data_IF_181760798138
#
_entry.id   IF_181760798138
#
_cell.length_a   1.000
_cell.length_b   1.000
_cell.length_c   1.000
_cell.angle_alpha   90.00
_cell.angle_beta   90.00
_cell.angle_gamma   90.00
#
_symmetry.space_group_name_H-M   'P 1'
#
loop_
_entity.id
_entity.type
_entity.pdbx_description
1 polymer ?
#
# COMPACT_ATOMS: atom_id res chain seq x y z
N UNK A 2 -9.62 0.10 6.73
CA UNK A 2 -8.34 -0.35 6.21
C UNK A 2 -8.02 0.34 4.89
N UNK A 3 -6.76 0.30 4.50
CA UNK A 3 -6.34 0.92 3.25
C UNK A 3 -5.08 0.24 2.71
N UNK A 4 -5.22 -0.40 1.55
CA UNK A 4 -4.10 -1.08 0.92
C UNK A 4 -3.74 -0.44 -0.42
N UNK A 5 -2.48 -0.06 -0.57
CA UNK A 5 -2.01 0.57 -1.80
C UNK A 5 -0.61 0.08 -2.17
N UNK A 6 -0.47 -0.39 -3.40
CA UNK A 6 0.81 -0.90 -3.88
C UNK A 6 1.11 -0.40 -5.29
N UNK A 7 2.01 0.58 -5.39
CA UNK A 7 2.37 1.13 -6.68
C UNK A 7 3.75 0.70 -7.12
N UNK A 8 4.50 1.59 -7.81
CA UNK A 8 5.85 1.27 -8.28
C UNK A 8 6.85 1.22 -7.13
N UNK A 9 6.67 0.25 -6.24
CA UNK A 9 7.55 0.10 -5.10
C UNK A 9 7.09 0.95 -3.93
N UNK A 10 5.80 1.24 -3.89
CA UNK A 10 5.22 2.05 -2.82
C UNK A 10 4.44 1.18 -1.84
N UNK A 11 5.15 0.50 -0.95
CA UNK A 11 4.52 -0.37 0.03
C UNK A 11 3.61 0.43 0.97
N UNK A 12 2.39 0.69 0.51
CA UNK A 12 1.43 1.45 1.31
C UNK A 12 0.34 0.54 1.85
N UNK A 13 0.75 -0.61 2.40
CA UNK A 13 -0.19 -1.57 2.96
C UNK A 13 -0.44 -1.28 4.43
N UNK A 14 -1.66 -0.87 4.75
CA UNK A 14 -2.02 -0.57 6.13
C UNK A 14 -3.42 -1.09 6.46
N UNK A 15 -3.48 -2.07 7.36
CA UNK A 15 -4.76 -2.66 7.75
C UNK A 15 -5.35 -1.91 8.94
#
# INVERSE_FOLDING_TARGET
>A
RKRIHIGPGRAFYTTK
#
